data_IF_700768441348
#
_entry.id   IF_700768441348
#
_cell.length_a   1.000
_cell.length_b   1.000
_cell.length_c   1.000
_cell.angle_alpha   90.00
_cell.angle_beta   90.00
_cell.angle_gamma   90.00
#
_symmetry.space_group_name_H-M   'P 1'
#
loop_
_entity.id
_entity.type
_entity.pdbx_description
1 polymer ?
#
# COMPACT_ATOMS: atom_id res chain seq x y z
N UNK A 1 -2.03 32.54 -7.71
CA UNK A 1 -3.03 31.67 -8.75
C UNK A 1 -1.75 30.41 -7.69
N UNK A 2 -1.87 28.98 -7.42
CA UNK A 2 -1.22 28.27 -6.68
C UNK A 2 -1.62 26.72 -7.01
N UNK A 3 -0.71 25.67 -7.72
CA UNK A 3 -1.21 24.47 -8.41
C UNK A 3 -0.40 23.50 -7.61
N UNK A 4 -0.55 22.55 -7.01
CA UNK A 4 0.36 21.59 -6.62
C UNK A 4 0.46 20.44 -7.56
N UNK A 5 1.24 19.44 -8.41
CA UNK A 5 1.44 18.78 -8.86
C UNK A 5 2.11 17.39 -7.89
N UNK A 6 1.96 16.24 -7.64
CA UNK A 6 2.30 15.22 -6.93
C UNK A 6 2.46 13.96 -7.54
N UNK A 7 3.42 13.37 -7.54
CA UNK A 7 3.70 11.73 -7.97
C UNK A 7 4.05 11.10 -6.86
N UNK A 8 3.88 9.56 -7.29
CA UNK A 8 4.10 8.43 -5.62
C UNK A 8 5.37 7.99 -6.08
N UNK A 9 6.29 8.20 -5.44
CA UNK A 9 7.66 7.14 -5.77
C UNK A 9 7.85 5.87 -4.67
N UNK A 10 8.50 5.24 -5.10
CA UNK A 10 8.91 4.12 -3.73
C UNK A 10 8.35 3.45 -2.61
N UNK A 11 7.10 2.78 -3.38
CA UNK A 11 6.21 1.99 -2.76
C UNK A 11 6.76 0.83 -1.80
N UNK A 12 6.51 0.80 -0.79
CA UNK A 12 6.43 -0.42 -0.34
C UNK A 12 5.46 -0.95 0.10
N UNK A 13 5.02 -2.64 -0.17
CA UNK A 13 3.91 -3.35 0.02
C UNK A 13 4.15 -4.30 1.50
N UNK A 14 3.19 -4.07 1.83
CA UNK A 14 3.36 -4.79 3.29
C UNK A 14 1.87 -5.30 3.87
N UNK A 15 2.38 -6.56 4.29
CA UNK A 15 0.74 -7.25 5.15
C UNK A 15 0.56 -7.04 6.30
N UNK A 16 -0.52 -6.14 6.92
CA UNK A 16 -0.63 -5.46 7.79
C UNK A 16 -0.99 -7.35 9.30
N UNK A 17 -1.61 -8.23 8.68
CA UNK A 17 -1.82 -9.17 9.78
C UNK A 17 -0.70 -9.94 10.03
N UNK A 18 0.67 -9.24 9.75
CA UNK A 18 2.38 -9.72 9.90
C UNK A 18 2.62 -8.64 11.14
N UNK A 19 1.61 -7.61 11.50
CA UNK A 19 2.11 -6.85 12.02
C UNK A 19 1.31 -7.02 13.84
N UNK A 20 0.06 -7.58 13.79
CA UNK A 20 -0.62 -7.91 15.05
C UNK A 20 0.05 -8.90 15.70
N UNK A 21 0.59 -8.46 17.16
CA UNK A 21 1.49 -9.73 18.06
C UNK A 21 0.01 -10.06 19.13
N UNK A 22 -1.02 -10.13 18.92
CA UNK A 22 -2.23 -10.89 19.57
C UNK A 22 -2.16 -12.19 18.60
N UNK A 23 -2.60 -12.00 17.37
CA UNK A 23 -2.83 -12.89 16.38
C UNK A 23 -1.95 -13.94 16.09
N UNK A 24 -0.80 -13.38 16.25
CA UNK A 24 0.70 -14.27 15.97
C UNK A 24 1.58 -14.73 17.50
N UNK A 25 0.87 -14.25 18.54
CA UNK A 25 1.79 -14.86 19.78
C UNK A 25 0.64 -16.17 20.19
N UNK A 26 -0.34 -16.19 19.73
CA UNK A 26 -1.31 -17.68 19.55
C UNK A 26 -0.42 -18.39 19.07
N UNK A 27 0.19 -18.15 17.81
CA UNK A 27 0.86 -19.56 16.21
C UNK A 27 2.21 -19.04 17.16
N UNK A 28 3.17 -18.14 17.59
CA UNK A 28 4.62 -18.22 18.01
C UNK A 28 4.93 -19.57 18.23
N UNK A 29 4.60 -20.18 19.54
CA UNK A 29 5.21 -21.61 19.43
C UNK A 29 5.19 -22.90 18.60
N UNK A 30 4.14 -22.32 17.41
CA UNK A 30 4.38 -23.32 16.12
C UNK A 30 4.97 -22.52 15.15
N UNK A 31 5.45 -21.57 14.99
CA UNK A 31 6.27 -20.95 13.58
C UNK A 31 7.45 -21.37 14.18
N UNK A 32 8.46 -21.53 12.40
CA UNK A 32 9.64 -21.65 12.52
C UNK A 32 10.51 -20.61 12.77
N UNK A 33 11.61 -20.39 13.54
CA UNK A 33 12.78 -19.39 13.38
C UNK A 33 12.62 -18.52 12.63
N UNK A 34 12.79 -18.96 11.04
CA UNK A 34 12.73 -18.16 10.10
C UNK A 34 11.79 -17.18 9.94
N UNK A 35 10.59 -18.00 10.40
CA UNK A 35 9.37 -16.94 10.35
C UNK A 35 9.29 -15.84 11.08
N UNK A 36 9.96 -15.70 12.61
CA UNK A 36 9.90 -15.20 13.46
C UNK A 36 11.24 -14.23 13.28
N UNK A 37 12.09 -14.66 12.90
CA UNK A 37 13.52 -13.43 12.24
C UNK A 37 12.75 -12.88 11.02
N UNK A 38 12.26 -13.24 9.81
CA UNK A 38 11.59 -12.16 9.22
C UNK A 38 10.86 -11.00 9.39
N UNK A 39 9.75 -11.46 10.37
CA UNK A 39 8.86 -10.71 11.36
C UNK A 39 9.90 -9.69 11.85
N UNK A 40 10.49 -9.97 12.65
CA UNK A 40 11.49 -8.96 13.77
C UNK A 40 12.16 -8.29 12.59
N UNK A 41 12.42 -8.28 11.86
CA UNK A 41 13.43 -7.62 10.54
C UNK A 41 12.17 -6.59 10.15
N UNK A 42 10.78 -7.32 9.64
CA UNK A 42 9.42 -6.17 9.01
C UNK A 42 9.52 -5.23 9.86
N UNK A 43 9.52 -5.61 11.11
CA UNK A 43 9.44 -4.09 12.46
C UNK A 43 9.80 -3.06 12.20
N UNK A 44 11.67 -3.61 12.55
CA UNK A 44 12.64 -3.20 12.75
C UNK A 44 12.35 -1.89 11.31
N UNK A 45 12.31 -2.34 10.07
CA UNK A 45 12.35 -1.65 8.60
C UNK A 45 11.31 -0.74 8.71
N UNK A 46 9.99 -1.15 8.87
CA UNK A 46 9.08 0.13 9.28
C UNK A 46 8.94 0.83 10.01
N UNK A 47 9.92 0.71 11.68
CA UNK A 47 9.77 1.72 12.44
C UNK A 47 10.67 2.74 11.94
N UNK A 48 11.92 2.77 11.13
CA UNK A 48 12.20 3.51 9.97
C UNK A 48 12.01 4.04 9.66
N UNK A 49 11.08 3.30 8.42
CA UNK A 49 10.21 4.30 7.08
C UNK A 49 8.97 5.32 7.69
N UNK A 50 8.47 4.76 8.32
CA UNK A 50 7.29 5.54 9.49
C UNK A 50 7.92 6.82 10.34
N UNK A 51 9.09 6.74 9.80
CA UNK A 51 9.13 8.12 11.10
C UNK A 51 9.71 9.22 9.68
N UNK A 52 10.01 8.49 8.59
CA UNK A 52 9.66 10.11 7.19
C UNK A 52 8.36 10.26 7.35
N UNK A 53 8.13 11.41 6.17
CA UNK A 53 6.72 11.63 5.70
C UNK A 53 6.79 10.66 4.62
N UNK A 54 5.54 9.78 4.58
CA UNK A 54 5.34 8.63 3.69
C UNK A 54 3.59 8.74 3.65
N UNK A 55 3.28 8.81 2.39
CA UNK A 55 1.64 8.65 2.08
C UNK A 55 1.47 6.87 2.38
N UNK A 56 0.64 6.65 3.16
CA UNK A 56 -0.15 4.98 2.77
C UNK A 56 -1.37 4.72 2.62
N UNK A 57 -1.45 3.90 1.65
CA UNK A 57 -2.97 3.45 1.60
C UNK A 57 -3.24 1.77 2.06
N UNK A 58 -3.99 1.89 2.83
CA UNK A 58 -4.65 0.43 3.24
C UNK A 58 -5.36 -0.23 2.57
N UNK A 59 -5.39 -1.11 1.67
CA UNK A 59 -5.87 -2.14 0.49
C UNK A 59 -6.41 -3.28 1.33
N UNK A 60 -7.60 -3.94 1.74
CA UNK A 60 -8.10 -4.83 1.62
C UNK A 60 -8.18 -5.75 0.49
N UNK A 61 -7.66 -6.97 0.43
CA UNK A 61 -7.74 -7.29 -0.47
C UNK A 61 -8.45 -9.73 0.09
N UNK A 62 -8.82 -10.11 -1.13
CA UNK A 62 -9.31 -11.25 -1.14
C UNK A 62 -7.93 -12.24 -0.35
N UNK A 63 -8.25 -13.21 0.93
CA UNK A 63 -7.42 -14.26 1.27
C UNK A 63 -6.46 -14.78 0.72
N UNK A 64 -5.29 -14.71 0.41
CA UNK A 64 -4.09 -16.01 -0.23
C UNK A 64 -3.70 -17.06 1.15
N UNK A 65 -2.89 -17.67 0.27
CA UNK A 65 -2.29 -18.96 1.15
C UNK A 65 -1.91 -20.12 0.37
N UNK A 66 -0.57 -20.36 0.73
CA UNK A 66 -0.35 -21.78 -0.46
C UNK A 66 -1.09 -22.84 0.78
N UNK A 67 -0.86 -23.68 -0.58
CA UNK A 67 -1.66 -25.01 -0.32
C UNK A 67 -0.85 -26.06 0.28
N UNK A 68 -1.04 -25.99 1.79
CA UNK A 68 0.42 -27.06 2.15
C UNK A 68 -0.04 -27.96 1.85
N UNK A 69 -1.59 -28.71 1.65
CA UNK A 69 -1.42 -30.02 1.15
C UNK A 69 -1.23 -30.59 -0.32
N UNK A 70 -0.79 -29.34 -1.00
CA UNK A 70 -0.67 -29.78 -2.21
C UNK A 70 1.42 -29.63 -2.45
N UNK A 71 2.11 -30.61 -2.50
CA UNK A 71 3.51 -30.40 -2.25
C UNK A 71 4.30 -29.45 -3.91
N UNK A 72 5.18 -28.22 -3.79
CA UNK A 72 5.62 -27.56 -4.92
C UNK A 72 6.37 -28.65 -5.45
N UNK A 73 5.81 -28.83 -6.86
CA UNK A 73 6.72 -29.45 -8.08
C UNK A 73 7.96 -28.38 -8.48
N UNK A 74 9.09 -29.43 -9.05
CA UNK A 74 10.09 -29.14 -9.57
C UNK A 74 10.03 -29.59 -10.99
N UNK A 75 10.62 -29.11 -12.54
CA UNK A 75 10.41 -29.54 -13.72
C UNK A 75 11.82 -29.49 -13.64
N UNK A 76 12.93 -30.15 -14.08
CA UNK A 76 14.14 -30.33 -14.61
C UNK A 76 14.48 -29.58 -15.68
N UNK A 77 13.61 -29.57 -17.05
CA UNK A 77 13.40 -29.24 -17.90
C UNK A 77 13.41 -27.59 -18.20
N UNK A 78 12.19 -27.44 -17.79
CA UNK A 78 11.85 -26.12 -17.74
C UNK A 78 12.61 -25.14 -16.41
N UNK A 79 13.16 -25.85 -15.67
CA UNK A 79 13.81 -25.17 -14.36
C UNK A 79 12.54 -24.33 -13.59
N UNK A 80 11.16 -25.13 -13.85
CA UNK A 80 10.31 -24.23 -12.61
C UNK A 80 9.38 -24.99 -11.87
N UNK A 81 9.41 -23.90 -10.45
CA UNK A 81 8.97 -24.78 -9.85
C UNK A 81 7.35 -24.87 -9.55
N UNK A 82 6.40 -25.40 -9.65
CA UNK A 82 5.22 -25.46 -9.45
C UNK A 82 4.50 -25.03 -7.62
N UNK A 83 3.72 -23.72 -7.44
CA UNK A 83 3.50 -23.80 -6.35
C UNK A 83 2.17 -23.92 -6.37
N UNK A 84 1.23 -23.51 -5.41
CA UNK A 84 -0.42 -24.12 -5.13
C UNK A 84 -0.67 -23.33 -3.97
N UNK A 85 -1.92 -22.47 -4.63
CA UNK A 85 -2.81 -21.63 -3.79
C UNK A 85 -4.07 -21.70 -3.75
N UNK A 86 -4.29 -21.11 -2.36
CA UNK A 86 -6.19 -20.72 -2.34
C UNK A 86 -6.00 -19.53 -2.16
N UNK A 87 -7.34 -19.45 -2.47
CA UNK A 87 -7.86 -17.99 -2.66
C UNK A 87 -8.94 -18.02 -1.93
N UNK A 88 -9.40 -16.61 -1.71
CA UNK A 88 -10.59 -16.43 -0.92
C UNK A 88 -11.66 -17.24 0.22
N UNK A 89 -12.69 -16.59 0.53
CA UNK A 89 -13.34 -17.59 1.55
C UNK A 89 -13.53 -18.86 1.22
N UNK A 90 -14.14 -18.84 -0.60
CA UNK A 90 -14.41 -20.34 -1.18
C UNK A 90 -13.05 -21.41 -1.29
N UNK A 91 -11.65 -21.03 -1.14
CA UNK A 91 -10.38 -21.98 -1.04
C UNK A 91 -10.63 -22.27 -2.84
N UNK A 92 -10.51 -21.13 -3.33
CA UNK A 92 -10.49 -21.45 -4.87
C UNK A 92 -8.80 -21.79 -5.64
N UNK A 93 -8.63 -22.94 -6.00
CA UNK A 93 -7.67 -23.80 -5.96
C UNK A 93 -6.89 -22.83 -7.33
N UNK A 94 -5.47 -22.43 -7.32
CA UNK A 94 -4.70 -21.66 -7.53
C UNK A 94 -3.65 -22.41 -8.56
N UNK A 95 -3.00 -22.59 -9.45
CA UNK A 95 -1.67 -23.05 -9.56
C UNK A 95 -0.71 -21.65 -10.63
N UNK A 96 0.59 -21.92 -9.82
CA UNK A 96 1.48 -21.15 -10.78
C UNK A 96 3.20 -21.84 -10.67
N UNK A 97 3.63 -21.21 -12.16
CA UNK A 97 5.11 -22.11 -12.08
C UNK A 97 5.91 -21.11 -12.43
N UNK A 98 6.80 -21.03 -11.33
CA UNK A 98 7.90 -19.71 -11.26
C UNK A 98 9.65 -20.52 -11.41
N UNK A 99 10.89 -19.66 -12.30
CA UNK A 99 11.80 -20.35 -12.17
C UNK A 99 12.18 -19.20 -10.86
N UNK A 100 12.42 -19.81 -9.80
CA UNK A 100 13.15 -19.38 -8.91
C UNK A 100 14.23 -19.13 -8.49
N UNK A 101 15.29 -19.58 -9.44
CA UNK A 101 16.35 -18.82 -9.39
C UNK A 101 17.16 -17.30 -10.08
N UNK A 102 15.47 -17.42 -11.17
CA UNK A 102 15.51 -15.78 -11.59
C UNK A 102 15.28 -14.96 -10.43
N UNK A 103 14.41 -15.42 -9.44
CA UNK A 103 14.15 -14.03 -8.67
C UNK A 103 15.27 -14.01 -7.70
N UNK A 104 15.38 -15.09 -6.72
CA UNK A 104 16.16 -15.01 -5.26
C UNK A 104 17.47 -15.60 -5.28
N UNK A 105 17.44 -16.74 -6.84
CA UNK A 105 18.91 -17.87 -5.93
C UNK A 105 19.46 -17.34 -7.84
N UNK A 106 20.75 -16.89 -8.35
CA UNK A 106 21.51 -17.00 -9.58
C UNK A 106 21.83 -18.02 -9.30
N UNK A 107 22.26 -18.64 -8.29
CA UNK A 107 23.63 -20.11 -8.94
C UNK A 107 22.21 -21.22 -7.70
N UNK A 108 21.17 -21.32 -7.45
CA UNK A 108 20.62 -22.51 -6.88
C UNK A 108 19.09 -22.60 -7.40
N UNK A 109 19.30 -23.10 -8.41
CA UNK A 109 17.95 -23.46 -9.07
C UNK A 109 16.72 -24.39 -8.94
N UNK A 110 17.27 -24.84 -7.50
CA UNK A 110 16.17 -26.22 -6.51
C UNK A 110 16.53 -26.11 -5.66
N UNK A 111 16.24 -24.88 -4.29
CA UNK A 111 16.19 -24.54 -3.19
C UNK A 111 15.26 -25.76 -2.55
N UNK A 112 15.42 -26.65 -1.30
CA UNK A 112 14.30 -26.81 -0.21
C UNK A 112 13.51 -26.21 -0.39
N UNK A 113 12.15 -26.44 -0.56
CA UNK A 113 10.85 -25.97 -0.39
C UNK A 113 10.00 -26.27 1.59
N UNK A 114 10.17 -25.05 2.08
CA UNK A 114 9.13 -25.20 3.27
C UNK A 114 8.16 -24.28 3.05
N UNK A 115 6.65 -25.36 3.01
CA UNK A 115 5.54 -24.64 3.46
C UNK A 115 4.71 -24.23 4.42
N UNK A 116 4.39 -23.41 5.15
CA UNK A 116 3.33 -22.87 5.95
C UNK A 116 2.61 -21.73 5.14
N UNK A 117 0.88 -21.74 5.98
CA UNK A 117 -0.18 -21.69 5.27
C UNK A 117 0.13 -19.33 4.81
N UNK A 118 0.56 -18.92 5.72
CA UNK A 118 0.66 -17.90 5.24
C UNK A 118 2.65 -17.30 4.48
N UNK A 119 3.43 -18.43 4.55
CA UNK A 119 5.03 -18.14 4.58
C UNK A 119 5.39 -19.47 3.66
N UNK A 120 6.51 -19.23 2.45
CA UNK A 120 7.49 -19.81 1.96
C UNK A 120 8.40 -19.69 2.69
N UNK A 121 9.68 -20.60 2.96
CA UNK A 121 10.82 -20.55 3.47
C UNK A 121 11.63 -21.56 2.40
N UNK A 122 12.79 -20.98 1.57
CA UNK A 122 13.49 -21.49 0.59
C UNK A 122 14.87 -21.81 1.55
N UNK A 123 15.61 -23.15 1.91
CA UNK A 123 16.92 -23.10 2.25
C UNK A 123 17.78 -23.90 0.90
N UNK A 124 18.92 -23.24 0.88
CA UNK A 124 20.01 -23.33 0.40
C UNK A 124 20.85 -23.81 1.21
N UNK A 125 22.12 -24.27 0.51
CA UNK A 125 23.26 -25.05 0.72
C UNK A 125 24.21 -23.98 1.25
N UNK A 126 24.04 -22.82 1.02
CA UNK A 126 24.88 -21.27 1.24
C UNK A 126 25.07 -20.28 2.17
N UNK A 127 23.80 -21.06 3.40
CA UNK A 127 23.36 -19.92 4.37
C UNK A 127 22.46 -18.77 4.03
N UNK A 128 21.87 -18.75 2.38
CA UNK A 128 21.14 -17.58 1.94
C UNK A 128 19.81 -18.42 2.00
N UNK A 129 19.20 -18.66 3.51
CA UNK A 129 18.02 -19.03 3.58
C UNK A 129 16.82 -18.04 3.30
N UNK A 130 15.58 -17.58 2.45
CA UNK A 130 14.99 -16.79 2.47
C UNK A 130 13.60 -17.22 3.11
N UNK A 131 12.81 -16.34 3.91
CA UNK A 131 11.20 -16.77 4.08
C UNK A 131 10.75 -15.52 3.17
N UNK A 132 9.77 -15.80 2.82
CA UNK A 132 8.75 -14.96 2.13
C UNK A 132 7.29 -14.78 2.36
N UNK A 133 6.58 -13.81 2.91
CA UNK A 133 5.03 -13.80 3.35
C UNK A 133 4.63 -14.56 1.63
N UNK A 134 3.20 -15.02 1.72
CA UNK A 134 2.75 -15.14 0.52
C UNK A 134 2.78 -14.15 -0.80
N UNK A 135 2.44 -12.98 0.12
CA UNK A 135 2.06 -11.89 -0.51
C UNK A 135 3.24 -11.39 -1.19
N UNK A 136 4.63 -11.02 -0.25
CA UNK A 136 6.24 -10.99 -1.05
C UNK A 136 6.46 -11.98 -1.61
N UNK A 137 5.86 -13.24 -1.91
CA UNK A 137 6.44 -14.26 -3.19
C UNK A 137 5.27 -14.17 -4.06
N UNK A 138 4.46 -13.87 -4.09
CA UNK A 138 3.55 -13.68 -5.33
C UNK A 138 3.88 -12.14 -6.12
N UNK A 139 4.08 -11.20 -5.03
CA UNK A 139 4.93 -9.82 -5.96
C UNK A 139 5.77 -9.88 -6.10
N UNK A 140 6.96 -10.55 -5.78
CA UNK A 140 8.23 -10.70 -5.72
C UNK A 140 8.42 -11.39 -7.00
N UNK A 141 8.01 -12.61 -7.83
CA UNK A 141 7.77 -13.66 -8.58
C UNK A 141 6.98 -12.95 -9.88
N UNK A 142 5.85 -11.71 -9.84
CA UNK A 142 5.11 -11.95 -10.58
C UNK A 142 3.71 -12.34 -10.95
N UNK A 143 3.27 -13.48 -10.18
CA UNK A 143 2.46 -14.55 -10.24
C UNK A 143 0.68 -13.68 -9.30
N UNK A 144 0.40 -13.43 -10.85
CA UNK A 144 -1.11 -13.23 -10.19
C UNK A 144 -1.97 -13.97 -10.01
N UNK A 145 -2.93 -14.05 -9.24
CA UNK A 145 -4.13 -15.19 -8.58
C UNK A 145 -5.57 -14.45 -9.02
N UNK A 146 -4.91 -13.45 -9.56
CA UNK A 146 -7.00 -12.70 -10.28
C UNK A 146 -7.45 -12.36 -8.79
N UNK A 147 -6.62 -11.24 -8.36
CA UNK A 147 -7.04 -10.62 -7.40
C UNK A 147 -6.94 -9.12 -7.30
N UNK A 148 -8.23 -8.61 -6.89
CA UNK A 148 -7.60 -6.71 -6.76
C UNK A 148 -7.44 -6.43 -5.50
N UNK A 149 -7.13 -5.27 -5.04
CA UNK A 149 -6.59 -4.56 -4.17
C UNK A 149 -7.13 -3.28 -4.00
N UNK A 150 -8.53 -3.28 -2.34
CA UNK A 150 -9.71 -2.16 -2.58
C UNK A 150 -8.96 -0.86 -1.65
N UNK A 151 -9.02 0.04 -2.06
CA UNK A 151 -8.52 1.19 -0.90
C UNK A 151 -9.50 0.80 -0.13
N UNK A 152 -9.18 0.77 0.93
CA UNK A 152 -10.37 1.05 2.80
C UNK A 152 -10.11 1.96 3.03
N UNK A 153 -8.76 2.60 3.60
CA UNK A 153 -7.94 4.29 3.97
C UNK A 153 -7.40 4.43 3.31
N UNK A 154 -6.73 5.78 4.04
CA UNK A 154 -5.70 6.52 3.43
C UNK A 154 -4.80 7.54 4.90
N UNK A 155 -3.76 7.57 4.43
CA UNK A 155 -3.06 8.54 5.61
C UNK A 155 -1.51 8.86 5.24
N UNK A 156 -0.94 9.26 6.23
CA UNK A 156 0.19 9.60 6.01
C UNK A 156 1.23 9.38 7.61
N UNK A 157 2.56 9.19 7.06
CA UNK A 157 3.34 9.00 8.28
C UNK A 157 4.18 10.05 8.52
N UNK A 158 4.58 10.66 9.73
CA UNK A 158 4.47 10.03 10.74
C UNK A 158 2.96 11.12 10.93
N UNK A 159 1.80 10.57 11.25
CA UNK A 159 0.61 10.86 11.29
C UNK A 159 0.75 11.62 12.79
N UNK A 160 0.28 12.86 12.69
CA UNK A 160 -0.46 13.89 14.02
C UNK A 160 -1.88 13.00 14.77
N UNK A 161 -2.57 12.04 14.23
CA UNK A 161 -3.26 11.51 14.90
C UNK A 161 -2.20 10.19 16.03
N UNK A 162 -1.34 9.63 15.52
CA UNK A 162 -0.31 8.62 16.28
C UNK A 162 -0.02 9.59 17.84
N UNK A 163 -0.20 10.32 17.82
CA UNK A 163 0.13 11.38 19.30
C UNK A 163 -0.27 10.29 19.76
N UNK A 164 0.92 9.91 21.19
CA UNK A 164 0.62 9.08 22.51
C UNK A 164 0.75 7.68 22.38
N UNK A 165 0.71 7.05 20.93
CA UNK A 165 0.95 5.68 20.46
C UNK A 165 2.53 4.81 21.15
N UNK A 166 2.78 3.42 21.81
CA UNK A 166 3.91 3.46 21.72
C UNK A 166 5.03 3.07 20.88
N UNK A 167 4.73 2.88 19.95
CA UNK A 167 5.39 2.89 18.19
C UNK A 167 4.29 3.61 17.26
N UNK A 168 5.25 3.85 16.14
CA UNK A 168 4.26 4.18 15.00
C UNK A 168 3.83 3.09 14.40
N UNK A 169 5.00 1.87 14.30
CA UNK A 169 4.31 0.55 13.64
C UNK A 169 3.20 -0.05 14.45
N UNK A 170 3.02 0.32 16.11
CA UNK A 170 1.61 0.04 16.84
C UNK A 170 0.77 1.15 16.41
N UNK A 171 0.77 2.51 16.24
CA UNK A 171 -0.61 3.26 15.71
C UNK A 171 -0.98 2.80 14.06
N UNK A 172 0.58 2.45 13.38
CA UNK A 172 -0.40 1.59 12.02
C UNK A 172 -1.06 0.33 12.33
N UNK A 173 -0.57 -0.44 13.10
CA UNK A 173 -1.20 -1.88 13.33
C UNK A 173 -2.68 -1.47 14.02
N UNK A 174 -2.83 -0.44 14.77
CA UNK A 174 -4.25 -0.30 15.29
C UNK A 174 -4.94 0.27 14.01
N UNK A 175 -4.27 1.22 13.56
CA UNK A 175 -5.13 2.02 12.29
C UNK A 175 -5.87 0.36 11.65
N UNK A 176 -4.68 -0.18 11.51
CA UNK A 176 -5.21 -1.17 10.18
C UNK A 176 -6.17 -2.46 10.78
N UNK A 177 -5.99 -2.73 11.87
CA UNK A 177 -7.13 -3.39 13.07
C UNK A 177 -8.70 -2.76 12.39
N UNK A 178 -9.12 -1.84 12.42
CA UNK A 178 -10.44 -0.88 12.14
C UNK A 178 -10.62 -1.31 10.78
N UNK A 179 -9.80 -2.10 10.23
CA UNK A 179 -10.52 -2.44 8.53
C UNK A 179 -9.95 -4.08 8.26
N UNK A 180 -9.54 -4.50 9.01
CA UNK A 180 -9.23 -6.03 8.93
C UNK A 180 -10.85 -7.00 8.96
N UNK A 181 -10.84 -8.58 8.53
CA UNK A 181 -11.77 -8.52 8.49
C UNK A 181 -11.64 -10.81 8.46
N UNK A 182 -12.10 -11.75 8.93
CA UNK A 182 -12.04 -12.91 8.83
C UNK A 182 -11.09 -13.59 7.47
N UNK A 183 -11.86 -12.42 6.26
CA UNK A 183 -11.84 -13.23 5.07
C UNK A 183 -11.44 -12.70 4.04
N UNK A 184 -10.44 -11.41 4.67
CA UNK A 184 -9.68 -10.17 3.41
C UNK A 184 -8.61 -10.48 4.13
N UNK A 185 -7.24 -10.22 3.27
CA UNK A 185 -5.97 -10.15 4.01
C UNK A 185 -5.82 -8.40 3.78
N UNK A 186 -5.32 -7.30 4.54
CA UNK A 186 -5.06 -6.24 4.69
C UNK A 186 -3.74 -5.63 4.40
N UNK A 187 -3.45 -5.03 3.07
CA UNK A 187 -1.87 -4.90 2.96
C UNK A 187 -1.80 -3.33 3.11
N UNK A 188 -0.61 -2.96 3.79
CA UNK A 188 -0.94 -0.95 3.59
C UNK A 188 0.64 -1.19 2.34
N UNK A 189 0.36 0.11 1.42
CA UNK A 189 1.30 0.60 0.83
C UNK A 189 2.19 1.96 0.99
N UNK A 190 3.37 1.80 1.33
CA UNK A 190 3.84 3.14 1.61
C UNK A 190 4.68 4.12 0.88
N UNK A 191 4.11 4.42 0.07
CA UNK A 191 4.65 5.39 -1.09
C UNK A 191 5.43 6.89 -0.62
N UNK A 192 6.35 6.79 -0.61
CA UNK A 192 7.42 8.28 -1.33
C UNK A 192 6.57 9.26 -2.02
N UNK A 193 6.67 10.94 -1.79
CA UNK A 193 5.93 11.27 -2.92
C UNK A 193 6.88 12.66 -3.13
N UNK A 194 6.60 13.43 -4.92
CA UNK A 194 7.45 14.68 -5.11
C UNK A 194 6.33 15.58 -5.23
N UNK A 195 6.08 16.61 -4.61
CA UNK A 195 5.54 17.69 -5.48
C UNK A 195 6.05 19.08 -5.79
N UNK A 196 5.69 19.36 -6.77
CA UNK A 196 6.09 20.78 -7.44
C UNK A 196 5.01 21.64 -7.42
N UNK A 197 5.47 23.03 -6.54
CA UNK A 197 4.40 23.76 -6.43
C UNK A 197 4.57 24.89 -7.22
N UNK A 198 3.54 25.15 -8.31
CA UNK A 198 3.38 26.38 -9.46
C UNK A 198 2.77 27.59 -9.31
N UNK A 199 3.10 28.56 -9.51
CA UNK A 199 2.85 29.68 -9.29
C UNK A 199 2.32 30.41 -10.61
N UNK A 200 0.72 30.23 -10.45
CA UNK A 200 -0.21 30.53 -12.14
C UNK A 200 -0.09 32.08 -11.67
N UNK A 201 0.22 33.05 -12.83
CA UNK A 201 0.26 34.58 -12.99
C UNK A 201 -0.49 34.89 -14.02
N UNK A 202 -1.68 35.27 -14.02
CA UNK A 202 -2.72 35.34 -15.37
C UNK A 202 -3.37 33.98 -16.38
N UNK A 203 -3.68 34.20 -17.36
CA UNK A 203 -4.22 33.19 -18.08
C UNK A 203 -2.94 32.54 -18.51
N UNK A 204 -2.19 32.75 -18.82
CA UNK A 204 -0.49 32.59 -18.72
C UNK A 204 0.43 31.26 -17.59
N UNK A 205 0.22 29.99 -18.08
CA UNK A 205 1.40 29.43 -17.04
C UNK A 205 2.67 30.31 -17.54
N UNK A 206 3.21 30.51 -16.52
CA UNK A 206 4.69 30.71 -15.72
C UNK A 206 5.38 29.54 -15.42
N UNK A 207 6.29 29.40 -16.43
CA UNK A 207 7.70 28.58 -16.30
C UNK A 207 7.29 28.14 -14.53
N UNK A 208 7.32 26.47 -14.29
CA UNK A 208 7.31 25.81 -12.81
C UNK A 208 8.75 26.57 -12.12
N UNK A 209 7.98 27.54 -11.28
CA UNK A 209 8.89 27.87 -10.35
C UNK A 209 9.10 26.51 -9.17
N UNK A 210 10.22 25.97 -9.40
CA UNK A 210 10.18 24.56 -8.63
C UNK A 210 10.15 25.11 -6.91
N UNK A 211 9.41 25.30 -5.77
CA UNK A 211 9.32 25.47 -4.43
C UNK A 211 9.72 23.97 -4.00
N UNK A 212 10.59 23.83 -4.02
CA UNK A 212 11.25 22.40 -4.16
C UNK A 212 10.85 22.02 -2.49
N UNK A 213 10.70 20.65 -2.40
CA UNK A 213 9.46 20.19 -1.42
C UNK A 213 9.99 20.70 0.34
N UNK A 214 8.67 21.12 0.97
CA UNK A 214 9.30 21.29 2.07
C UNK A 214 9.62 20.83 3.09
N UNK A 215 10.60 20.89 3.54
CA UNK A 215 11.29 20.09 4.73
C UNK A 215 10.80 19.67 5.92
N UNK A 216 10.74 18.91 6.74
CA UNK A 216 10.10 18.73 8.46
C UNK A 216 8.67 18.96 8.25
N UNK A 217 8.43 19.93 9.15
CA UNK A 217 6.70 20.08 9.68
C UNK A 217 6.16 20.22 8.12
N UNK A 218 6.70 20.86 7.08
CA UNK A 218 6.03 21.02 6.25
C UNK A 218 5.58 19.89 5.13
N UNK A 219 6.75 19.49 4.79
CA UNK A 219 6.24 17.35 4.53
C UNK A 219 5.60 16.80 5.27
N UNK A 220 5.67 17.07 6.37
CA UNK A 220 4.51 16.15 7.28
C UNK A 220 3.08 16.62 6.91
N UNK A 221 3.09 18.05 6.59
CA UNK A 221 1.33 18.43 6.44
C UNK A 221 1.51 18.20 4.63
N UNK A 222 2.33 18.03 3.99
CA UNK A 222 2.28 18.25 2.79
C UNK A 222 1.45 16.84 2.46
N UNK A 223 2.21 15.58 3.11
CA UNK A 223 1.73 13.88 2.98
C UNK A 223 0.17 13.66 3.53
N UNK A 224 -0.28 14.53 4.71
CA UNK A 224 -1.65 14.73 5.17
C UNK A 224 -2.35 14.95 4.35
N UNK A 225 -2.09 16.31 3.92
CA UNK A 225 -2.64 17.37 2.90
C UNK A 225 -2.83 16.32 1.56
N UNK A 226 -2.39 15.68 1.28
CA UNK A 226 -2.07 14.27 -0.30
C UNK A 226 -2.91 13.13 0.13
N UNK A 227 -2.57 12.39 1.70
CA UNK A 227 -3.56 11.79 1.97
C UNK A 227 -5.16 11.84 2.39
N UNK A 228 -5.52 13.17 2.88
CA UNK A 228 -7.04 13.84 2.29
C UNK A 228 -7.45 13.40 0.93
N UNK A 229 -6.51 13.98 0.10
CA UNK A 229 -6.50 14.15 -1.65
C UNK A 229 -7.20 12.59 -2.08
N UNK A 230 -6.69 11.37 -1.46
CA UNK A 230 -6.28 10.38 -1.59
C UNK A 230 -7.84 9.75 -0.85
N UNK A 231 -7.84 10.33 0.16
CA UNK A 231 -9.62 9.66 0.83
C UNK A 231 -10.70 10.05 0.37
N UNK A 232 -11.06 11.35 -0.21
CA UNK A 232 -11.51 11.72 -0.93
C UNK A 232 -11.74 11.52 -2.44
N UNK A 233 -10.95 11.10 -3.27
CA UNK A 233 -11.06 10.19 -4.43
C UNK A 233 -10.73 8.75 -4.22
N UNK A 234 -10.92 8.14 -3.78
CA UNK A 234 -11.30 6.49 -3.86
C UNK A 234 -11.99 6.27 -2.82
N UNK A 235 -12.72 7.37 -1.29
CA UNK A 235 -13.44 6.53 -0.25
C UNK A 235 -14.24 7.90 -0.58
N UNK A 236 -15.07 8.64 -1.67
CA UNK A 236 -15.84 9.74 -2.04
C UNK A 236 -17.36 8.55 -1.35
N UNK A 237 -17.55 8.01 -1.90
CA UNK A 237 -18.98 7.03 -1.79
C UNK A 237 -18.88 6.42 -0.03
N UNK A 238 -17.71 5.92 0.17
CA UNK A 238 -17.77 5.30 1.74
C UNK A 238 -18.63 5.46 2.31
N UNK A 239 -19.09 4.30 3.17
CA UNK A 239 -19.86 4.78 4.14
C UNK A 239 -18.64 5.25 5.68
N UNK A 240 -17.52 5.06 5.73
CA UNK A 240 -16.78 6.25 6.82
C UNK A 240 -17.14 7.64 6.61
N UNK A 241 -18.37 8.43 6.70
CA UNK A 241 -18.52 10.00 6.48
C UNK A 241 -17.44 10.53 7.47
N UNK A 242 -17.39 10.01 8.39
CA UNK A 242 -16.48 10.80 9.72
C UNK A 242 -15.10 11.16 9.19
N UNK A 243 -14.54 10.43 8.72
CA UNK A 243 -13.46 11.00 7.86
C UNK A 243 -12.86 11.59 6.81
N UNK A 244 -14.13 11.02 6.18
CA UNK A 244 -14.23 11.47 4.80
C UNK A 244 -14.55 13.04 4.88
N UNK A 245 -14.76 13.16 6.10
CA UNK A 245 -15.77 14.90 6.13
C UNK A 245 -14.76 15.75 6.70
N UNK A 246 -13.90 15.52 7.53
CA UNK A 246 -12.52 15.06 8.48
C UNK A 246 -11.44 15.41 6.94
N UNK A 247 -11.23 14.81 6.26
CA UNK A 247 -10.83 14.61 4.96
C UNK A 247 -10.78 16.32 4.32
N UNK A 248 -12.78 16.05 4.25
CA UNK A 248 -12.56 17.58 3.32
C UNK A 248 -12.14 19.18 3.84
N UNK A 249 -12.75 18.82 4.85
CA UNK A 249 -12.41 19.99 5.76
C UNK A 249 -10.96 20.83 5.93
N UNK A 250 -10.02 19.66 5.76
CA UNK A 250 -8.68 20.25 6.12
C UNK A 250 -8.40 19.87 4.78
N UNK A 251 -8.44 19.53 3.77
CA UNK A 251 -8.34 19.79 2.12
C UNK A 251 -8.61 21.50 1.94
N UNK A 252 -9.93 21.54 2.00
CA UNK A 252 -10.48 22.91 1.85
C UNK A 252 -9.72 24.21 2.44
N UNK A 253 -8.99 23.85 3.86
CA UNK A 253 -8.69 25.00 4.59
C UNK A 253 -7.21 25.14 4.49
N UNK A 254 -6.51 23.94 4.12
CA UNK A 254 -5.15 24.38 3.33
C UNK A 254 -5.10 24.70 2.43
N UNK A 255 -6.04 24.62 1.32
CA UNK A 255 -6.14 25.16 -0.30
C UNK A 255 -6.58 26.40 -0.05
N UNK A 256 -7.33 27.06 0.87
CA UNK A 256 -7.81 28.82 0.74
C UNK A 256 -6.54 29.03 1.68
N UNK A 257 -5.82 28.41 2.92
CA UNK A 257 -4.87 29.38 3.32
C UNK A 257 -3.46 29.73 2.35
N UNK A 258 -3.51 28.16 1.76
CA UNK A 258 -2.14 28.62 0.65
C UNK A 258 -2.46 29.12 -0.68
N UNK A 259 -3.86 29.35 -1.10
CA UNK A 259 -3.98 30.26 -2.35
C UNK A 259 -4.27 29.01 -3.18
N UNK A 260 -4.37 27.87 -2.57
CA UNK A 260 -4.32 27.11 -3.97
C UNK A 260 -5.45 26.60 -4.55
N UNK A 261 -5.45 26.39 -5.82
CA UNK A 261 -7.05 26.26 -6.43
C UNK A 261 -6.96 24.88 -7.06
N UNK A 262 -5.64 24.44 -7.32
CA UNK A 262 -5.73 22.95 -7.68
C UNK A 262 -4.68 22.43 -7.41
N UNK A 263 -5.00 21.12 -7.13
CA UNK A 263 -3.61 19.97 -6.85
C UNK A 263 -4.11 19.19 -8.08
N UNK A 264 -2.69 18.39 -8.72
CA UNK A 264 -3.45 17.23 -10.06
C UNK A 264 -2.11 16.33 -9.06
N UNK A 265 -2.72 15.13 -9.28
CA UNK A 265 -2.27 14.03 -8.47
C UNK A 265 -2.07 12.38 -9.76
N UNK A 266 -1.29 12.21 -9.16
CA UNK A 266 -0.67 11.18 -10.41
C UNK A 266 -0.03 10.21 -9.33
N UNK A 267 -0.51 9.04 -9.47
CA UNK A 267 -0.19 7.92 -8.67
C UNK A 267 0.08 6.76 -10.37
N UNK A 268 1.41 6.31 -10.35
CA UNK A 268 2.16 5.91 -11.54
C UNK A 268 2.66 4.67 -10.71
N UNK A 269 3.15 3.28 -11.37
CA UNK A 269 3.86 2.25 -11.55
C UNK A 269 4.49 2.25 -12.71
N UNK A 270 5.59 1.82 -12.57
CA UNK A 270 6.49 1.46 -14.10
C UNK A 270 6.36 -0.08 -14.12
N UNK A 271 6.04 -0.40 -13.19
CA UNK A 271 6.30 -2.31 -13.59
C UNK A 271 4.58 -2.88 -13.25
N UNK A 272 4.32 -3.33 -13.83
CA UNK A 272 2.55 -4.73 -13.91
C UNK A 272 2.51 -5.43 -13.31
N UNK A 273 1.56 -5.16 -12.45
CA UNK A 273 1.43 -6.52 -11.19
C UNK A 273 0.25 -6.20 -10.76
N UNK A 274 -0.80 -7.43 -10.28
CA UNK A 274 -1.66 -7.44 -9.68
C UNK A 274 -2.04 -6.41 -8.33
N UNK A 275 -0.76 -6.69 -7.97
CA UNK A 275 -0.87 -5.82 -6.41
C UNK A 275 -0.75 -4.56 -6.60
N UNK A 276 -0.59 -3.63 -7.70
CA UNK A 276 -0.59 -2.32 -8.16
C UNK A 276 -1.90 -1.73 -8.57
N UNK A 277 -2.49 -2.65 -8.98
CA UNK A 277 -4.27 -2.56 -9.27
C UNK A 277 -5.05 -1.91 -8.29
N UNK A 278 -5.26 -0.73 -8.13
CA UNK A 278 -5.86 -0.24 -7.24
C UNK A 278 -7.30 0.13 -7.44
N UNK A 279 -7.91 -0.05 -6.33
CA UNK A 279 -9.26 0.86 -6.74
C UNK A 279 -10.41 1.10 -5.68
N UNK A 280 -11.32 1.27 -5.88
CA UNK A 280 -12.53 1.29 -4.37
C UNK A 280 -13.55 0.98 -5.49
N UNK A 281 -14.80 1.27 -4.20
CA UNK A 281 -15.81 1.34 -4.56
C UNK A 281 -16.97 2.27 -5.82
N UNK A 282 -16.27 3.26 -5.73
CA UNK A 282 -16.35 4.81 -6.34
C UNK A 282 -15.21 4.42 -7.49
N UNK A 283 -14.18 3.88 -7.79
CA UNK A 283 -13.45 3.91 -8.81
C UNK A 283 -12.78 2.20 -8.87
N UNK A 284 -12.33 2.50 -10.71
CA UNK A 284 -12.28 1.30 -11.19
C UNK A 284 -10.99 1.33 -10.51
N UNK A 285 -10.68 -0.57 -10.73
CA UNK A 285 -9.00 -1.26 -10.54
C UNK A 285 -8.12 -0.72 -11.56
N UNK A 286 -7.36 -0.18 -11.57
CA UNK A 286 -5.89 0.54 -12.50
C UNK A 286 -5.20 0.46 -12.04
N UNK A 287 -3.62 0.03 -12.92
CA UNK A 287 -2.21 0.23 -12.37
C UNK A 287 -2.18 1.46 -12.04
N UNK A 288 -2.81 2.66 -12.94
CA UNK A 288 -2.42 4.29 -12.40
C UNK A 288 -3.96 4.82 -12.60
N UNK A 289 -3.62 5.72 -11.21
CA UNK A 289 -4.72 6.58 -10.95
C UNK A 289 -4.14 8.30 -11.28
N UNK A 290 -4.95 9.21 -12.16
CA UNK A 290 -4.66 10.75 -12.25
C UNK A 290 -6.02 11.05 -11.81
N UNK A 291 -5.66 12.09 -11.31
CA UNK A 291 -7.14 13.06 -10.73
C UNK A 291 -6.52 14.77 -9.79
N UNK A 292 -7.44 15.08 -10.64
CA UNK A 292 -7.59 16.61 -10.33
C UNK A 292 -8.29 17.26 -9.44
N UNK A 293 -8.06 17.85 -7.91
CA UNK A 293 -9.03 18.61 -6.93
C UNK A 293 -8.66 19.92 -7.31
N UNK A 294 -9.73 20.58 -7.83
CA UNK A 294 -9.97 22.19 -7.52
C UNK A 294 -11.13 22.84 -6.63
N UNK A 295 -10.48 23.91 -6.24
CA UNK A 295 -11.20 24.89 -5.61
C UNK A 295 -12.00 26.03 -6.58
N UNK A 296 -13.11 26.23 -6.87
CA UNK A 296 -14.24 27.27 -7.53
C UNK A 296 -15.21 27.28 -6.94
N UNK A 297 -15.34 28.91 -6.91
CA UNK A 297 -16.56 29.57 -6.18
C UNK A 297 -16.69 29.31 -4.07
N UNK A 298 -14.98 28.28 -3.79
CA UNK A 298 -15.74 27.98 -2.33
C UNK A 298 -16.01 26.57 -2.44
N UNK A 299 -16.37 26.14 -3.21
CA UNK A 299 -16.16 24.60 -3.49
C UNK A 299 -15.38 23.52 -3.85
N UNK A 300 -15.05 22.94 -3.51
CA UNK A 300 -13.89 21.71 -3.94
C UNK A 300 -14.48 20.74 -5.18
N UNK A 301 -13.78 20.54 -6.39
CA UNK A 301 -14.33 19.93 -7.25
C UNK A 301 -13.56 18.40 -7.46
N UNK A 302 -13.65 17.08 -8.06
CA UNK A 302 -13.21 16.38 -8.33
C UNK A 302 -12.72 16.23 -10.17
N UNK A 303 -12.13 15.87 -10.34
CA UNK A 303 -12.04 15.81 -11.97
C UNK A 303 -13.24 16.66 -12.71
N UNK A 304 -13.67 17.59 -12.11
CA UNK A 304 -14.86 18.51 -12.49
C UNK A 304 -15.42 18.49 -12.06
N UNK A 305 -16.20 17.39 -11.20
CA UNK A 305 -17.70 17.37 -10.73
C UNK A 305 -17.56 17.97 -9.64
N UNK A 306 -18.49 18.54 -8.48
CA UNK A 306 -18.42 19.34 -7.81
C UNK A 306 -19.01 18.13 -6.02
N UNK A 307 -17.92 18.33 -5.30
CA UNK A 307 -17.93 17.21 -4.34
C UNK A 307 -18.34 17.51 -3.19
N UNK A 308 -19.36 17.24 -2.78
CA UNK A 308 -20.11 17.53 -1.74
C UNK A 308 -20.48 16.44 -0.73
N UNK A 309 -19.83 16.04 0.02
CA UNK A 309 -19.76 14.79 0.71
C UNK A 309 -21.03 14.70 1.10
N UNK A 310 -22.33 13.89 0.81
CA UNK A 310 -23.53 13.15 1.54
C UNK A 310 -23.71 13.20 3.14
N UNK A 311 -23.58 14.08 3.48
CA UNK A 311 -23.85 13.84 5.19
C UNK A 311 -25.17 14.09 5.81
N UNK A 312 -25.56 12.94 5.74
CA UNK A 312 -27.24 13.08 5.84
C UNK A 312 -26.80 11.33 6.48
#
# INVERSE_FOLDING_TARGET
MVSCHSELTDTDILWCDLLQDERFSQEIRKLSQYVVDYRANLKNHLDHKLAEPHLFLLCSREKVRFNIFKRPRYNFLTKKTTFHFLVGKEERKVSAAVKLGDHFFENTPHPKVLLEPKFVTLLTSKNEDITLSVHDFLFGTGIDVEVESKVVATGSSPSPYWEGAQSLVSALSHEASKHMSSDTDLLVYLGGFDCNVLAIKGDREVEPESLGMPNGEGAKTLALMLARAYSIYFLGESENKPALRSAYGNLLRYMRNRNLVRITLTHFYEFDSEYLHLGSDSREYALNHEFVITLEDGVMHIDGEPFQPSFT
#
